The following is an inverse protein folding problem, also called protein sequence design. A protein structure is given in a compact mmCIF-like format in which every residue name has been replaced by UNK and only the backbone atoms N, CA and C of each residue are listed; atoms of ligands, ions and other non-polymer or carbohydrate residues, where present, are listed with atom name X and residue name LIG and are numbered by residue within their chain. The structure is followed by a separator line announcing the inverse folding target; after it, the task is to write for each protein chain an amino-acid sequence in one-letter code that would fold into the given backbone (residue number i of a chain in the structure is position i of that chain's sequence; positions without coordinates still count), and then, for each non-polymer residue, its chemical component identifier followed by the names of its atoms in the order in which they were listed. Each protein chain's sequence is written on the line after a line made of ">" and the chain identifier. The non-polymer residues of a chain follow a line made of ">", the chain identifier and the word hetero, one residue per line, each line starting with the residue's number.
data_IF_438631432831
#
_entry.id   IF_438631432831
#
_cell.length_a   1.000
_cell.length_b   1.000
_cell.length_c   1.000
_cell.angle_alpha   90.00
_cell.angle_beta   90.00
_cell.angle_gamma   90.00
#
_symmetry.space_group_name_H-M   'P 1'
#
loop_
_entity.id
_entity.type
_entity.pdbx_description
1 polymer ?
#
# COMPACT_ATOMS: atom_id res chain seq x y z
N UNK A 1 13.64 16.62 8.11
CA UNK A 1 13.44 15.25 7.51
C UNK A 1 14.92 14.64 6.75
N UNK A 2 15.52 13.78 7.60
CA UNK A 2 16.62 13.50 6.18
C UNK A 2 16.17 12.66 5.72
N UNK A 3 16.48 12.71 3.97
CA UNK A 3 15.78 11.68 3.17
C UNK A 3 17.00 10.66 2.61
N UNK A 4 17.17 9.58 2.78
CA UNK A 4 17.96 8.44 2.64
C UNK A 4 16.96 7.69 0.80
N UNK A 5 17.80 8.66 0.17
CA UNK A 5 17.51 7.83 -1.35
C UNK A 5 18.82 6.97 -1.83
N UNK A 6 18.90 5.94 -1.56
CA UNK A 6 19.27 4.95 -2.68
C UNK A 6 18.75 4.40 -3.89
N UNK A 7 19.13 3.99 -4.98
CA UNK A 7 18.65 3.82 -6.29
C UNK A 7 17.23 2.77 -6.17
N UNK A 8 17.43 2.22 -5.00
CA UNK A 8 16.30 0.77 -4.96
C UNK A 8 15.49 1.01 -3.86
N UNK A 9 15.71 1.91 -2.80
CA UNK A 9 14.58 1.82 -1.79
C UNK A 9 15.11 3.73 -1.37
N UNK A 10 13.99 4.32 -0.58
CA UNK A 10 13.21 5.33 -0.25
C UNK A 10 12.92 5.10 1.51
N UNK A 11 13.38 6.33 1.98
CA UNK A 11 12.79 5.93 3.24
C UNK A 11 12.08 7.45 3.73
N UNK A 12 10.74 7.38 3.56
CA UNK A 12 9.88 8.80 3.60
C UNK A 12 9.17 9.66 4.75
N UNK A 13 9.32 8.46 6.18
CA UNK A 13 9.19 8.93 7.11
C UNK A 13 9.89 8.72 7.98
N UNK A 14 10.53 8.85 8.84
CA UNK A 14 11.66 8.15 9.75
C UNK A 14 11.12 8.70 11.47
N UNK A 15 10.37 9.51 11.73
CA UNK A 15 9.85 9.68 13.11
C UNK A 15 8.58 9.32 13.03
N UNK A 16 7.72 9.07 13.82
CA UNK A 16 6.52 8.57 14.31
C UNK A 16 6.36 10.37 14.10
N UNK A 17 4.84 10.26 13.31
CA UNK A 17 3.54 11.30 12.63
C UNK A 17 2.45 11.03 12.74
N UNK A 18 1.38 11.75 13.51
CA UNK A 18 0.18 11.42 13.69
C UNK A 18 -0.61 12.33 12.56
N UNK A 19 -1.62 11.24 11.95
CA UNK A 19 -2.36 11.50 10.69
C UNK A 19 -3.68 11.76 11.85
N UNK A 20 -4.68 12.80 10.99
CA UNK A 20 -5.98 13.24 11.04
C UNK A 20 -6.52 13.31 10.07
N UNK A 21 -8.24 13.58 9.56
CA UNK A 21 -8.71 13.54 9.04
C UNK A 21 -8.56 14.65 7.63
N UNK A 22 -7.93 15.64 8.24
CA UNK A 22 -7.39 16.77 7.31
C UNK A 22 -5.85 16.55 7.10
N UNK A 23 -5.11 15.72 7.58
CA UNK A 23 -3.87 15.43 7.21
C UNK A 23 -3.31 14.62 6.77
N UNK A 24 -2.38 15.03 5.37
CA UNK A 24 -1.89 13.81 4.65
C UNK A 24 -0.35 14.58 4.54
N UNK A 25 0.33 13.71 3.81
CA UNK A 25 1.65 13.84 3.25
C UNK A 25 1.95 13.23 1.83
N UNK A 26 1.90 14.13 0.89
CA UNK A 26 2.26 13.89 -0.48
C UNK A 26 3.99 13.74 -0.10
N UNK A 27 4.32 12.52 -0.98
CA UNK A 27 5.56 13.11 -1.85
C UNK A 27 5.68 12.87 -3.00
N UNK A 28 5.88 14.26 -3.85
CA UNK A 28 6.18 14.37 -5.58
C UNK A 28 6.68 12.70 -5.87
N UNK A 29 6.58 12.26 -7.35
CA UNK A 29 6.34 11.53 -7.85
C UNK A 29 8.05 11.27 -8.44
N UNK A 30 8.88 12.40 -9.05
CA UNK A 30 10.08 12.98 -9.02
C UNK A 30 11.12 12.40 -8.24
N UNK A 31 10.39 12.18 -6.76
CA UNK A 31 11.53 12.10 -5.77
C UNK A 31 11.67 10.62 -5.02
N UNK A 32 10.54 9.53 -5.95
CA UNK A 32 10.54 8.65 -5.76
C UNK A 32 11.53 7.54 -6.39
N UNK A 33 12.02 6.84 -6.23
CA UNK A 33 12.56 5.26 -7.61
C UNK A 33 11.78 5.14 -8.22
N UNK A 34 12.30 5.10 -9.61
CA UNK A 34 11.46 3.92 -10.34
C UNK A 34 11.06 2.70 -10.11
N UNK A 35 9.73 2.14 -9.99
CA UNK A 35 9.65 0.61 -9.57
C UNK A 35 9.00 0.30 -11.09
N UNK A 36 9.52 -1.12 -11.41
CA UNK A 36 9.27 -1.92 -12.33
C UNK A 36 8.73 -3.25 -12.54
N UNK A 37 9.36 -3.75 -11.59
CA UNK A 37 9.18 -5.23 -11.49
C UNK A 37 8.47 -5.95 -9.81
N UNK A 38 8.89 -5.71 -8.95
CA UNK A 38 8.70 -5.82 -7.46
C UNK A 38 8.77 -4.04 -6.55
N UNK A 39 7.71 -4.28 -5.73
CA UNK A 39 7.29 -2.99 -4.72
C UNK A 39 7.42 -4.13 -3.58
N UNK A 40 8.08 -3.18 -2.13
CA UNK A 40 7.26 -3.41 -1.24
C UNK A 40 7.26 -1.87 -0.29
N UNK A 41 6.53 -2.10 0.47
CA UNK A 41 6.15 -1.16 1.48
C UNK A 41 5.66 -1.58 2.89
N UNK A 42 7.16 -1.15 3.76
CA UNK A 42 6.40 -1.42 5.17
C UNK A 42 5.99 -0.42 5.64
N UNK A 43 5.45 -0.68 6.75
CA UNK A 43 5.01 0.48 7.76
C UNK A 43 4.86 0.24 9.39
N UNK A 44 5.16 0.94 10.11
CA UNK A 44 4.28 0.98 11.37
C UNK A 44 3.39 1.76 12.14
N UNK A 45 2.18 1.45 12.33
CA UNK A 45 1.09 2.42 12.33
C UNK A 45 0.47 2.16 13.52
N UNK A 46 -0.18 2.71 14.12
CA UNK A 46 -1.51 2.48 15.42
C UNK A 46 -2.55 3.30 14.89
N UNK A 47 -3.90 2.54 15.14
CA UNK A 47 -5.16 2.91 14.76
C UNK A 47 -5.83 3.59 15.94
N UNK A 48 -6.27 5.04 15.50
CA UNK A 48 -6.87 5.89 16.58
C UNK A 48 -8.50 5.90 16.38
N UNK A 49 -8.77 5.37 15.20
CA UNK A 49 -10.17 5.71 15.29
C UNK A 49 -10.58 4.56 14.11
N UNK A 50 -12.26 4.49 13.80
CA UNK A 50 -12.43 3.96 12.68
C UNK A 50 -13.29 5.09 11.84
N UNK A 51 -13.38 5.26 10.85
CA UNK A 51 -13.77 6.19 10.01
C UNK A 51 -15.14 5.63 9.30
N UNK A 52 -16.27 6.35 8.85
CA UNK A 52 -17.68 5.88 8.21
C UNK A 52 -17.22 5.89 7.15
N UNK A 53 -16.17 6.25 6.10
CA UNK A 53 -15.57 6.12 4.94
C UNK A 53 -14.14 5.83 4.92
N UNK A 54 -14.22 4.75 3.94
CA UNK A 54 -12.63 4.37 3.27
C UNK A 54 -11.71 5.23 3.39
N UNK A 55 -10.65 4.82 4.76
CA UNK A 55 -9.06 5.68 4.85
C UNK A 55 -8.11 5.38 4.40
N UNK A 56 -7.88 5.95 3.61
CA UNK A 56 -6.11 5.88 2.59
C UNK A 56 -5.16 5.45 4.17
N UNK A 57 -4.42 4.48 4.26
CA UNK A 57 -3.38 4.48 4.90
C UNK A 57 -2.08 4.87 3.87
N UNK A 58 -1.43 4.41 2.76
CA UNK A 58 -1.31 5.19 1.61
C UNK A 58 -1.76 5.10 0.08
N UNK A 59 -0.98 5.90 -0.97
CA UNK A 59 -1.86 5.96 -1.86
C UNK A 59 -0.31 6.31 -3.22
N UNK A 60 -0.14 5.98 -3.97
CA UNK A 60 0.95 6.11 -4.97
C UNK A 60 -0.24 5.63 -6.34
N UNK A 61 -0.03 7.11 -7.33
CA UNK A 61 -1.30 7.51 -8.03
C UNK A 61 -1.12 8.79 -8.54
N UNK A 62 -1.77 9.08 -9.73
CA UNK A 62 -1.94 10.57 -10.28
C UNK A 62 -3.74 10.69 -10.05
N UNK A 63 -4.14 10.01 -9.59
CA UNK A 63 -5.94 9.95 -9.54
C UNK A 63 -6.22 8.93 -8.62
N UNK A 64 -7.36 9.17 -8.25
CA UNK A 64 -7.68 7.77 -7.10
C UNK A 64 -8.07 6.42 -7.85
N UNK A 65 -8.50 6.91 -9.22
CA UNK A 65 -8.16 5.48 -9.80
C UNK A 65 -7.26 4.62 -9.89
N UNK A 66 -5.73 5.89 -9.79
CA UNK A 66 -4.74 4.88 -10.24
C UNK A 66 -3.83 4.32 -9.29
N UNK A 67 -3.73 3.21 -8.83
CA UNK A 67 -3.42 2.82 -7.79
C UNK A 67 -2.08 1.89 -7.35
N UNK A 68 -0.62 2.42 -7.15
CA UNK A 68 -0.09 1.18 -7.80
C UNK A 68 1.23 2.28 -6.34
N UNK A 69 1.11 1.44 -5.18
CA UNK A 69 0.17 1.08 -4.53
C UNK A 69 -0.64 1.66 -3.74
N UNK A 70 -1.73 0.52 -3.37
CA UNK A 70 -2.63 1.19 -2.30
C UNK A 70 -3.27 0.31 -1.30
N UNK A 71 -2.87 0.74 0.43
CA UNK A 71 -3.62 0.36 1.12
C UNK A 71 -4.61 1.24 2.14
N UNK A 72 -5.66 0.42 2.46
CA UNK A 72 -6.54 1.68 3.13
C UNK A 72 -7.16 0.60 4.08
N UNK A 73 -8.22 1.59 5.01
CA UNK A 73 -8.89 0.77 6.34
C UNK A 73 -10.41 0.79 5.34
N UNK A 74 -11.14 -0.35 5.47
CA UNK A 74 -12.93 -0.56 4.80
C UNK A 74 -13.18 0.09 5.88
N UNK A 75 -14.49 0.72 5.81
CA UNK A 75 -15.71 1.52 5.90
C UNK A 75 -16.23 1.04 7.50
N UNK A 76 -16.15 1.54 8.96
CA UNK A 76 -16.98 1.36 9.66
C UNK A 76 -16.40 -0.62 9.96
N UNK A 77 -15.03 -0.68 9.48
CA UNK A 77 -14.58 -2.26 9.89
C UNK A 77 -12.78 -2.17 9.72
N UNK A 78 -12.06 -3.36 10.68
CA UNK A 78 -10.80 -3.04 11.24
C UNK A 78 -10.06 -3.55 10.00
N UNK A 79 -10.46 -3.82 8.91
CA UNK A 79 -10.08 -5.18 7.82
C UNK A 79 -9.37 -3.64 6.92
N UNK A 80 -8.28 -4.42 6.40
CA UNK A 80 -7.17 -3.39 5.63
C UNK A 80 -8.20 -4.27 3.91
N UNK A 81 -7.83 -3.08 3.06
CA UNK A 81 -8.22 -3.20 1.60
C UNK A 81 -6.99 -2.86 0.56
N UNK A 82 -6.07 -3.68 0.46
CA UNK A 82 -4.42 -3.99 -0.65
C UNK A 82 -4.70 -4.14 -1.86
N UNK A 83 -4.55 -2.86 -2.77
CA UNK A 83 -4.61 -2.54 -4.24
C UNK A 83 -3.61 -2.08 -4.75
N UNK A 84 -3.52 -2.55 -6.38
CA UNK A 84 -2.83 -2.50 -7.15
C UNK A 84 -3.10 -2.24 -8.04
N UNK A 85 -2.70 -1.79 -10.05
CA UNK A 85 -3.18 -1.05 -10.74
C UNK A 85 -2.52 -2.58 -11.64
N UNK A 86 -3.58 -3.02 -12.59
CA UNK A 86 -3.21 -3.84 -13.72
C UNK A 86 -3.74 -3.14 -14.79
N UNK A 87 -3.06 -3.72 -15.94
CA UNK A 87 -3.60 -3.47 -17.34
C UNK A 87 -5.21 -4.17 -17.16
N UNK A 88 -5.52 -4.79 -16.77
CA UNK A 88 -7.02 -5.07 -17.01
C UNK A 88 -8.15 -4.78 -15.33
N UNK A 89 -7.58 -4.22 -14.38
CA UNK A 89 -8.18 -3.65 -13.41
C UNK A 89 -7.42 -2.65 -12.90
N UNK A 90 -8.02 -1.62 -12.53
CA UNK A 90 -7.21 -0.30 -11.63
C UNK A 90 -7.29 -0.27 -9.82
N UNK A 91 -8.30 -1.62 -9.66
CA UNK A 91 -8.43 -1.41 -8.41
C UNK A 91 -7.97 -3.74 -7.66
N UNK A 92 -7.01 -4.25 -8.43
CA UNK A 92 -6.73 -5.97 -8.36
C UNK A 92 -6.16 -5.75 -6.93
N UNK A 93 -6.16 -7.17 -6.24
CA UNK A 93 -6.25 -6.93 -5.08
C UNK A 93 -6.48 -7.55 -4.05
N UNK A 94 -6.54 -7.40 -2.88
CA UNK A 94 -6.87 -8.12 -1.41
C UNK A 94 -7.98 -7.44 -0.73
N UNK A 95 -8.84 -7.67 -0.59
CA UNK A 95 -9.99 -7.30 0.53
C UNK A 95 -10.53 -8.13 1.47
N UNK A 96 -10.67 -7.16 2.59
CA UNK A 96 -11.58 -8.14 3.93
C UNK A 96 -10.13 -8.56 4.64
N UNK A 97 -8.94 -7.86 4.62
CA UNK A 97 -8.05 -8.56 5.82
C UNK A 97 -7.75 -7.89 7.09
N UNK A 98 -7.45 -8.84 8.05
CA UNK A 98 -7.24 -7.90 9.30
C UNK A 98 -8.53 -7.85 9.99
N UNK A 99 -9.70 -8.49 9.97
CA UNK A 99 -10.68 -7.83 11.10
C UNK A 99 -11.01 -8.32 12.73
N UNK A 100 -9.24 -8.49 13.00
CA UNK A 100 -8.91 -8.27 14.14
C UNK A 100 -8.07 -7.12 14.64
N UNK A 101 -7.65 -6.13 13.83
CA UNK A 101 -6.82 -4.93 13.86
C UNK A 101 -7.94 -4.39 15.23
N UNK A 102 -7.33 -4.05 16.42
CA UNK A 102 -7.72 -3.43 17.55
C UNK A 102 -7.27 -2.05 17.10
N UNK A 103 -8.04 -1.11 17.86
CA UNK A 103 -7.84 0.08 18.35
C UNK A 103 -6.27 0.78 19.45
N UNK A 104 -5.84 2.01 19.30
CA UNK A 104 -4.65 1.42 20.21
C UNK A 104 -3.63 0.63 20.15
N UNK A 105 -3.46 -0.37 19.34
CA UNK A 105 -2.50 -0.91 18.74
C UNK A 105 -1.75 -0.56 17.84
N UNK A 106 -0.26 -0.74 17.95
CA UNK A 106 0.74 -0.74 17.14
C UNK A 106 1.25 -2.25 16.38
N UNK A 107 0.81 -1.94 14.89
CA UNK A 107 1.16 -3.34 13.90
C UNK A 107 2.47 -2.58 12.94
N UNK A 108 3.16 -3.78 12.70
CA UNK A 108 3.94 -3.45 11.36
C UNK A 108 3.12 -4.34 10.27
N UNK A 109 3.15 -3.86 9.29
CA UNK A 109 2.20 -3.73 7.69
C UNK A 109 3.10 -4.16 7.04
N UNK A 110 3.19 -5.14 6.30
CA UNK A 110 4.17 -4.90 4.82
C UNK A 110 3.28 -5.51 3.82
N UNK A 111 3.48 -4.76 3.10
CA UNK A 111 2.28 -4.87 1.46
C UNK A 111 3.45 -5.22 0.60
N UNK A 112 3.56 -6.07 -0.29
CA UNK A 112 4.72 -6.49 -1.36
C UNK A 112 3.09 -6.80 -2.66
N UNK A 113 3.96 -6.29 -3.67
CA UNK A 113 3.67 -7.05 -5.20
C UNK A 113 5.13 -7.03 -6.10
N UNK A 114 4.78 -8.38 -7.12
CA UNK A 114 5.78 -8.52 -7.83
C UNK A 114 4.83 -9.27 -9.11
N UNK A 115 5.42 -8.28 -9.87
CA UNK A 115 4.84 -8.79 -11.67
C UNK A 115 5.93 -9.85 -12.02
N UNK A 116 6.73 -10.26 -11.42
CA UNK A 116 7.04 -11.77 -12.10
C UNK A 116 6.84 -12.68 -11.43
N UNK A 117 6.07 -12.50 -10.68
CA UNK A 117 5.28 -13.68 -9.48
C UNK A 117 4.51 -13.81 -9.73
N UNK A 118 3.53 -12.56 -10.13
CA UNK A 118 2.58 -12.56 -10.65
C UNK A 118 1.60 -12.19 -9.40
N UNK A 119 1.98 -11.63 -8.40
CA UNK A 119 1.06 -11.79 -6.83
C UNK A 119 1.21 -10.68 -6.18
N UNK A 120 0.06 -10.41 -5.19
CA UNK A 120 0.53 -9.36 -4.15
C UNK A 120 0.44 -10.19 -2.93
N UNK A 121 0.67 -9.48 -1.45
CA UNK A 121 1.09 -10.19 -0.53
C UNK A 121 0.61 -9.23 0.70
N UNK A 122 0.31 -9.64 1.88
CA UNK A 122 0.33 -8.32 3.08
C UNK A 122 0.33 -9.34 4.24
N UNK A 123 0.87 -8.83 5.07
CA UNK A 123 1.77 -9.02 6.01
C UNK A 123 1.57 -8.40 7.67
N UNK A 124 1.17 -8.68 8.47
CA UNK A 124 1.00 -8.14 9.71
C UNK A 124 1.57 -8.47 10.59
N UNK A 125 2.08 -7.46 11.46
CA UNK A 125 3.19 -8.18 12.73
C UNK A 125 4.00 -9.66 12.08
N UNK A 126 4.63 -9.72 10.77
CA UNK A 126 5.17 -10.70 10.02
C UNK A 126 4.25 -11.35 9.96
N UNK A 127 3.34 -11.86 9.92
CA UNK A 127 2.59 -13.22 9.58
C UNK A 127 1.79 -13.01 8.28
N UNK A 128 1.99 -13.68 7.40
CA UNK A 128 1.44 -13.74 5.90
C UNK A 128 -0.17 -13.73 6.39
N UNK A 129 -0.45 -12.83 5.63
CA UNK A 129 -2.21 -12.64 6.21
C UNK A 129 -3.15 -12.86 5.09
N UNK A 130 -2.66 -12.89 3.75
CA UNK A 130 -3.62 -12.97 2.71
C UNK A 130 -2.44 -12.77 0.97
N UNK A 131 -3.47 -12.74 0.59
CA UNK A 131 -2.49 -12.73 -0.61
C UNK A 131 -3.37 -12.74 -1.87
N UNK A 132 -3.17 -12.11 -3.32
CA UNK A 132 -3.63 -12.26 -4.67
C UNK A 132 -2.84 -12.60 -5.53
N UNK A 133 -3.59 -12.96 -6.28
CA UNK A 133 -2.61 -14.09 -7.42
C UNK A 133 -2.64 -13.47 -8.65
N UNK A 134 -2.61 -13.26 -9.60
CA UNK A 134 -2.63 -12.41 -11.23
C UNK A 134 -2.67 -14.10 -11.75
N UNK A 135 -4.22 -14.32 -12.67
CA UNK A 135 -4.53 -15.61 -13.31
C UNK A 135 -4.34 -15.70 -14.42
N UNK A 136 -4.32 -14.49 -15.47
CA UNK A 136 -3.89 -14.70 -16.87
C UNK A 136 -2.64 -13.95 -17.19
N UNK A 137 -1.23 -14.88 -16.87
CA UNK A 137 -0.25 -14.84 -16.11
C UNK A 137 0.69 -14.13 -18.13
N UNK A 138 -0.07 -14.54 -19.02
CA UNK A 138 0.52 -13.93 -20.15
C UNK A 138 -0.10 -12.76 -20.86
N UNK A 139 -1.17 -12.21 -20.29
CA UNK A 139 -1.96 -11.00 -21.05
C UNK A 139 -1.99 -10.19 -19.76
N UNK A 140 -2.25 -10.28 -18.50
CA UNK A 140 -2.30 -9.52 -17.34
C UNK A 140 -0.87 -9.12 -16.86
N UNK A 141 -0.62 -7.85 -16.56
CA UNK A 141 0.85 -7.11 -15.79
C UNK A 141 0.42 -6.29 -15.21
N UNK A 142 1.28 -5.99 -13.84
CA UNK A 142 1.20 -5.24 -13.02
C UNK A 142 1.55 -4.11 -13.79
N UNK A 143 0.97 -2.61 -13.62
CA UNK A 143 1.41 -1.46 -14.04
C UNK A 143 1.92 -0.57 -12.94
N UNK A 144 2.79 -0.45 -12.89
CA UNK A 144 4.11 0.26 -12.35
C UNK A 144 3.93 1.59 -12.87
N UNK A 145 3.85 2.90 -12.33
CA UNK A 145 3.99 4.01 -12.64
C UNK A 145 5.21 4.56 -13.03
N UNK A 146 6.04 3.96 -14.37
CA UNK A 146 7.45 3.67 -14.81
C UNK A 146 7.84 5.28 -14.85
N UNK A 147 8.40 6.02 -13.40
CA UNK A 147 9.09 7.48 -13.75
C UNK A 147 8.47 8.32 -14.17
N UNK A 148 9.22 9.34 -13.79
CA UNK A 148 8.29 10.65 -14.28
C UNK A 148 8.34 11.12 -15.75
#
# INVERSE_FOLDING_TARGET
>A
MKKFIVKEWAELISDPIIFNDQSHQVFEHGNLPAVKDELSVTLRLKLQKLTSSWATIFHKGTIDSVRTPRLELMPNKFSLQACFTGNWSYTAGISGLGDELLLDRWYHVAYTLSDPEKRADLYIDGEWVGSYSIHNIKKQKVVFNDGP
#
